data_IF_679954334881
#
_entry.id   IF_679954334881
#
_cell.length_a   1.000
_cell.length_b   1.000
_cell.length_c   1.000
_cell.angle_alpha   90.00
_cell.angle_beta   90.00
_cell.angle_gamma   90.00
#
_symmetry.space_group_name_H-M   'P 1'
#
loop_
_entity.id
_entity.type
_entity.pdbx_description
1 polymer ?
#
# COMPACT_ATOMS: atom_id res chain seq x y z
N UNK A 1 20.98 -29.66 -2.21
CA UNK A 1 20.78 -29.16 -3.84
C UNK A 1 19.42 -28.50 -3.84
N UNK A 2 18.57 -28.93 -3.86
CA UNK A 2 17.03 -29.11 -3.77
C UNK A 2 16.62 -27.90 -3.26
N UNK A 3 16.93 -28.19 -1.95
CA UNK A 3 15.99 -27.21 -0.76
C UNK A 3 16.74 -25.42 -0.75
N UNK A 4 17.77 -25.75 -1.47
CA UNK A 4 18.53 -24.05 -1.25
C UNK A 4 18.26 -24.11 -2.92
N UNK A 5 18.23 -24.49 -3.96
CA UNK A 5 17.29 -23.95 -4.85
C UNK A 5 15.97 -23.43 -4.47
N UNK A 6 14.77 -23.89 -3.66
CA UNK A 6 13.79 -23.49 -3.09
C UNK A 6 14.08 -22.14 -2.60
N UNK A 7 14.62 -22.12 -1.62
CA UNK A 7 14.99 -20.85 -0.40
C UNK A 7 15.32 -19.67 -1.44
N UNK A 8 16.82 -19.77 -2.20
CA UNK A 8 16.78 -19.24 -3.20
C UNK A 8 16.12 -18.32 -4.09
N UNK A 9 15.23 -19.11 -4.87
CA UNK A 9 14.24 -18.91 -5.77
C UNK A 9 13.04 -18.28 -4.97
N UNK A 10 12.18 -18.35 -3.88
CA UNK A 10 11.48 -18.13 -2.78
C UNK A 10 12.32 -16.16 -2.01
N UNK A 11 13.49 -16.57 -2.52
CA UNK A 11 13.75 -14.92 -1.63
C UNK A 11 13.83 -14.06 -2.87
N UNK A 12 14.39 -14.59 -3.59
CA UNK A 12 15.95 -13.83 -5.49
C UNK A 12 14.28 -13.54 -6.02
N UNK A 13 13.27 -14.27 -6.54
CA UNK A 13 12.66 -14.06 -7.48
C UNK A 13 11.18 -13.79 -6.96
N UNK A 14 10.38 -14.74 -6.14
CA UNK A 14 8.95 -15.17 -5.26
C UNK A 14 8.85 -13.31 -4.90
N UNK A 15 9.46 -13.11 -3.77
CA UNK A 15 9.63 -12.06 -2.66
C UNK A 15 9.72 -10.85 -2.93
N UNK A 16 10.17 -10.31 -4.34
CA UNK A 16 10.59 -9.18 -4.60
C UNK A 16 9.21 -8.75 -5.43
N UNK A 17 8.67 -10.24 -6.72
CA UNK A 17 7.36 -9.82 -8.06
C UNK A 17 6.82 -9.50 -7.04
N UNK A 18 6.26 -10.58 -5.55
CA UNK A 18 5.23 -10.04 -4.57
C UNK A 18 4.83 -8.57 -3.86
N UNK A 19 6.94 -7.82 -4.23
CA UNK A 19 6.20 -6.64 -3.81
C UNK A 19 5.87 -5.79 -4.46
N UNK A 20 6.76 -6.03 -6.03
CA UNK A 20 6.31 -5.28 -7.08
C UNK A 20 4.85 -5.10 -7.03
N UNK A 21 4.21 -6.22 -6.86
CA UNK A 21 2.24 -6.40 -7.01
C UNK A 21 1.80 -5.35 -5.69
N UNK A 22 2.59 -5.70 -4.78
CA UNK A 22 1.68 -4.41 -3.41
C UNK A 22 1.78 -3.38 -3.61
N UNK A 23 3.20 -2.66 -4.21
CA UNK A 23 3.14 -1.31 -4.57
C UNK A 23 1.92 -0.79 -6.16
N UNK A 24 2.27 -2.26 -6.67
CA UNK A 24 0.99 -1.22 -7.85
C UNK A 24 -0.27 -1.44 -6.93
N UNK A 25 -0.64 -2.48 -6.32
CA UNK A 25 -2.11 -2.41 -5.71
C UNK A 25 -1.73 -1.42 -4.65
N UNK A 26 -1.40 -0.71 -3.82
CA UNK A 26 -1.14 0.51 -3.25
C UNK A 26 -1.47 1.46 -3.80
N UNK A 27 -0.90 2.10 -5.02
CA UNK A 27 -1.23 2.93 -5.85
C UNK A 27 -2.28 2.85 -6.48
N UNK A 28 -2.86 1.90 -7.05
CA UNK A 28 -4.01 1.18 -7.81
C UNK A 28 -5.15 2.12 -6.93
N UNK A 29 -5.42 1.56 -5.44
CA UNK A 29 -5.87 1.91 -4.47
C UNK A 29 -5.98 3.03 -3.70
N UNK A 30 -4.81 3.72 -3.94
CA UNK A 30 -4.73 5.06 -3.97
C UNK A 30 -5.55 6.29 -4.84
N UNK A 31 -5.27 5.61 -6.07
CA UNK A 31 -6.24 6.33 -7.52
C UNK A 31 -7.58 6.32 -7.13
N UNK A 32 -8.32 4.97 -7.17
CA UNK A 32 -9.32 4.29 -6.70
C UNK A 32 -10.22 5.51 -5.89
N UNK A 33 -9.51 5.34 -4.55
CA UNK A 33 -10.07 6.42 -3.06
C UNK A 33 -10.21 7.83 -3.92
N UNK A 34 -9.63 8.44 -4.13
CA UNK A 34 -9.06 9.35 -4.75
C UNK A 34 -10.83 9.88 -5.52
N UNK A 35 -10.40 8.87 -6.83
CA UNK A 35 -11.78 9.34 -7.83
C UNK A 35 -13.02 8.81 -7.54
N UNK A 36 -12.85 8.41 -5.75
CA UNK A 36 -14.54 8.12 -5.52
C UNK A 36 -14.81 9.31 -4.50
N UNK A 37 -13.78 9.73 -3.73
CA UNK A 37 -13.85 10.96 -3.20
C UNK A 37 -13.61 10.99 -1.75
N UNK A 38 -13.28 9.88 -1.58
CA UNK A 38 -12.57 9.05 -0.15
C UNK A 38 -11.22 10.17 0.05
N UNK A 39 -10.74 10.57 1.23
CA UNK A 39 -9.49 10.94 1.62
C UNK A 39 -8.33 9.95 1.11
N UNK A 40 -6.97 10.68 0.33
CA UNK A 40 -6.17 9.70 -0.06
C UNK A 40 -5.50 9.48 0.81
N UNK A 41 -5.32 10.69 1.99
CA UNK A 41 -4.25 10.70 3.32
C UNK A 41 -4.49 9.64 4.21
N UNK A 42 -5.80 9.21 3.77
CA UNK A 42 -6.50 7.54 5.17
C UNK A 42 -5.32 6.51 4.36
N UNK A 43 -5.02 6.37 3.59
CA UNK A 43 -4.35 5.18 3.10
C UNK A 43 -3.16 5.27 4.00
N UNK A 44 -2.01 5.80 4.25
CA UNK A 44 -1.29 5.96 4.82
C UNK A 44 -1.31 5.83 6.51
N UNK A 45 -2.55 6.46 6.94
CA UNK A 45 -2.87 6.29 8.07
C UNK A 45 -3.19 4.51 8.37
N UNK A 46 -3.99 4.04 7.65
CA UNK A 46 -4.21 2.65 7.82
C UNK A 46 -2.63 1.86 7.78
N UNK A 47 -1.58 2.03 6.93
CA UNK A 47 -0.66 1.35 7.22
C UNK A 47 0.06 1.88 8.42
N UNK A 48 -0.28 3.07 9.04
CA UNK A 48 0.28 3.27 10.37
C UNK A 48 0.46 2.72 11.48
N UNK A 49 -1.42 2.50 11.74
CA UNK A 49 -1.73 1.61 12.47
C UNK A 49 -1.76 0.32 12.47
N UNK A 50 -1.85 -0.68 11.12
CA UNK A 50 -1.05 -1.86 11.12
C UNK A 50 0.02 -1.87 11.62
N UNK A 51 0.76 -1.02 10.93
CA UNK A 51 2.23 -0.90 11.76
C UNK A 51 2.31 -0.68 13.45
N UNK A 52 1.79 -0.21 14.41
CA UNK A 52 1.65 -0.56 15.39
C UNK A 52 0.65 -1.81 16.40
N UNK A 53 -0.10 -2.47 15.26
CA UNK A 53 -1.24 -3.65 15.54
C UNK A 53 -0.11 -5.04 15.75
N UNK A 54 0.84 -4.72 14.23
CA UNK A 54 1.51 -5.91 14.01
C UNK A 54 2.63 -6.32 14.97
N UNK A 55 3.08 -6.77 15.88
CA UNK A 55 4.03 -7.42 17.31
C UNK A 55 5.21 -7.59 16.38
N UNK A 56 5.71 -8.66 17.03
CA UNK A 56 7.32 -9.27 16.21
C UNK A 56 6.86 -9.88 15.02
N UNK A 57 7.07 -8.55 13.83
CA UNK A 57 6.99 -8.84 12.79
C UNK A 57 8.64 -9.50 12.01
N UNK A 58 7.98 -10.68 11.12
CA UNK A 58 9.47 -11.24 10.03
C UNK A 58 10.11 -10.22 9.57
N UNK A 59 11.48 -10.17 9.29
CA UNK A 59 12.12 -9.72 8.67
C UNK A 59 11.18 -8.86 7.05
N UNK A 60 11.50 -7.83 6.75
CA UNK A 60 10.52 -7.65 5.49
C UNK A 60 10.93 -8.04 4.37
N UNK A 61 12.53 -8.88 4.23
CA UNK A 61 13.03 -10.02 3.35
C UNK A 61 12.74 -10.87 3.33
N UNK A 62 11.47 -11.72 3.91
CA UNK A 62 10.81 -12.95 4.42
C UNK A 62 9.34 -12.60 4.54
N UNK A 63 8.94 -11.39 4.71
CA UNK A 63 7.66 -11.43 4.04
C UNK A 63 7.15 -10.81 3.25
N UNK A 64 5.94 -11.75 2.76
CA UNK A 64 5.20 -11.97 1.69
C UNK A 64 4.14 -11.04 1.51
N UNK A 65 3.34 -10.24 2.55
CA UNK A 65 3.02 -9.01 2.18
C UNK A 65 3.74 -8.14 4.06
N UNK A 66 4.78 -7.42 3.53
CA UNK A 66 5.65 -6.12 4.17
C UNK A 66 4.96 -5.37 5.13
N UNK A 67 4.36 -5.00 6.33
CA UNK A 67 4.04 -3.76 6.46
C UNK A 67 4.84 -2.40 6.66
N UNK A 68 4.69 -1.36 6.61
CA UNK A 68 4.74 -0.42 7.31
C UNK A 68 5.22 0.55 6.32
N UNK A 69 6.81 0.88 6.61
CA UNK A 69 7.25 2.63 6.22
C UNK A 69 8.15 2.58 4.25
N UNK A 70 8.03 1.21 4.05
CA UNK A 70 8.09 1.43 2.72
C UNK A 70 7.09 1.62 2.06
N UNK A 71 5.55 0.97 2.53
CA UNK A 71 4.75 1.64 1.72
C UNK A 71 3.79 2.70 1.64
N UNK A 72 4.14 3.19 2.83
CA UNK A 72 3.85 4.79 3.73
C UNK A 72 4.51 5.89 2.46
N UNK A 73 6.14 5.45 2.32
CA UNK A 73 6.96 6.21 1.77
C UNK A 73 6.63 6.45 0.14
N UNK A 74 5.94 4.94 -0.36
CA UNK A 74 5.65 5.18 -1.88
C UNK A 74 4.04 5.62 -2.68
N UNK A 75 3.18 5.72 -0.81
CA UNK A 75 1.80 6.16 -0.75
C UNK A 75 2.08 7.71 -0.69
N UNK A 76 3.16 8.33 0.07
CA UNK A 76 3.41 9.86 0.07
C UNK A 76 3.90 10.21 -1.15
N UNK A 77 4.57 9.57 -1.80
CA UNK A 77 5.45 9.86 -3.01
C UNK A 77 4.08 10.43 -3.84
N UNK A 78 3.48 9.39 -4.38
CA UNK A 78 1.96 9.87 -5.21
C UNK A 78 0.84 10.48 -4.52
N UNK A 79 0.50 11.24 -3.13
CA UNK A 79 0.09 11.81 -2.65
C UNK A 79 -0.73 12.66 -3.20
N UNK A 80 0.35 13.92 -3.94
CA UNK A 80 0.13 14.78 -4.62
C UNK A 80 -0.38 14.66 -6.15
N UNK A 81 -0.84 13.51 -6.46
CA UNK A 81 -1.25 12.82 -7.45
C UNK A 81 -2.53 12.99 -7.51
N UNK A 82 -2.70 12.12 -6.17
CA UNK A 82 -4.15 11.42 -5.70
C UNK A 82 -5.16 12.56 -5.14
N UNK A 83 -4.34 13.80 -4.58
CA UNK A 83 -4.85 14.92 -4.10
C UNK A 83 -5.69 15.69 -5.28
N UNK A 84 -4.75 15.77 -6.11
CA UNK A 84 -5.36 16.34 -7.49
C UNK A 84 -6.53 15.69 -7.53
N UNK A 85 -6.77 14.33 -8.08
CA UNK A 85 -7.71 13.72 -8.79
C UNK A 85 -9.00 13.77 -7.28
N UNK A 86 -8.67 13.94 -5.80
CA UNK A 86 -9.83 13.24 -4.66
C UNK A 86 -10.22 14.85 -5.33
N UNK A 87 -9.40 16.48 -5.23
CA UNK A 87 -10.26 17.66 -4.98
C UNK A 87 -10.91 17.21 -6.33
N UNK A 88 -10.68 17.33 -7.40
CA UNK A 88 -11.53 16.83 -8.37
C UNK A 88 -12.82 15.71 -8.58
N UNK A 89 -12.76 14.90 -8.07
CA UNK A 89 -14.04 14.17 -6.96
C UNK A 89 -15.11 14.93 -6.81
N UNK A 90 -14.22 16.13 -5.51
CA UNK A 90 -14.48 16.57 -4.83
C UNK A 90 -15.88 17.80 -5.48
N UNK A 91 -15.18 18.31 -6.37
CA UNK A 91 -16.06 19.55 -7.58
C UNK A 91 -16.87 18.86 -8.12
N UNK A 92 -17.50 17.46 -8.05
CA UNK A 92 -18.19 16.92 -9.09
C UNK A 92 -18.93 16.08 -7.90
N UNK A 93 -18.73 16.67 -6.76
CA UNK A 93 -20.23 16.35 -5.50
C UNK A 93 -19.81 14.76 -5.17
N UNK A 94 -18.76 14.19 -5.40
CA UNK A 94 -18.72 12.86 -4.47
C UNK A 94 -17.74 13.08 -3.31
N UNK A 95 -18.94 13.00 -2.67
CA UNK A 95 -19.07 12.94 -0.84
C UNK A 95 -19.13 11.67 -0.40
N UNK A 96 -18.15 10.59 -0.07
CA UNK A 96 -18.30 9.30 0.48
C UNK A 96 -19.46 9.47 2.04
N UNK A 97 -20.44 8.89 2.12
CA UNK A 97 -21.13 8.94 3.12
C UNK A 97 -20.29 8.11 4.20
N UNK A 98 -19.28 8.13 4.70
CA UNK A 98 -18.83 7.53 5.95
C UNK A 98 -19.60 7.43 7.07
N UNK A 99 -20.74 6.77 7.63
CA UNK A 99 -20.73 6.75 8.92
C UNK A 99 -20.01 5.27 9.79
N UNK A 100 -20.21 5.75 11.21
CA UNK A 100 -18.98 5.02 11.73
C UNK A 100 -20.36 4.08 12.66
#
# INVERSE_FOLDING_TARGET
>A
VMAALGVGAQVGVLLPFSRKHETEADLIGLDLMARAGFDPRQSAVLWENMGKLGGSKPPELLSTHPAGSRRIHDLNAHMNKAMAEYEKARKQGKRPNCHL
#
